data_IF_055703715018
#
_entry.id   IF_055703715018
#
_cell.length_a   1.000
_cell.length_b   1.000
_cell.length_c   1.000
_cell.angle_alpha   90.00
_cell.angle_beta   90.00
_cell.angle_gamma   90.00
#
_symmetry.space_group_name_H-M   'P 1'
#
loop_
_entity.id
_entity.type
_entity.pdbx_description
1 polymer ?
#
# COMPACT_ATOMS: atom_id res chain seq x y z
N UNK A 1 -54.81 21.58 5.54
CA UNK A 1 -53.23 21.57 4.83
C UNK A 1 -53.36 20.57 4.01
N UNK A 2 -52.06 20.99 2.80
CA UNK A 2 -52.07 19.21 2.10
C UNK A 2 -50.99 18.77 3.08
N UNK A 3 -50.79 17.10 2.91
CA UNK A 3 -49.48 16.89 3.50
C UNK A 3 -48.35 16.78 2.37
N UNK A 4 -47.34 17.27 2.68
CA UNK A 4 -46.48 17.29 1.80
C UNK A 4 -45.50 15.86 1.84
N UNK A 5 -46.04 15.35 0.55
CA UNK A 5 -45.26 13.68 0.87
C UNK A 5 -44.02 13.83 0.05
N UNK A 6 -42.88 13.74 1.06
CA UNK A 6 -41.21 13.63 0.60
C UNK A 6 -41.23 12.81 0.00
N UNK A 7 -40.50 12.70 -1.21
CA UNK A 7 -39.92 11.58 -2.30
C UNK A 7 -39.22 11.08 -1.37
N UNK A 8 -39.37 9.66 -2.46
CA UNK A 8 -38.23 8.39 -1.43
C UNK A 8 -36.87 9.02 -2.11
N UNK A 9 -35.93 8.39 -1.61
CA UNK A 9 -34.28 8.54 -1.49
C UNK A 9 -34.18 7.55 -3.08
N UNK A 10 -33.47 8.38 -3.90
CA UNK A 10 -33.30 7.17 -5.47
C UNK A 10 -31.82 6.46 -5.25
N UNK A 11 -32.59 5.59 -5.76
CA UNK A 11 -31.22 4.37 -5.82
C UNK A 11 -30.10 4.50 -6.37
N UNK A 12 -28.81 5.25 -5.94
CA UNK A 12 -27.60 5.11 -6.57
C UNK A 12 -27.22 4.04 -7.08
N UNK A 13 -26.93 3.38 -8.28
CA UNK A 13 -26.31 2.16 -8.59
C UNK A 13 -24.64 2.62 -7.98
N UNK A 14 -24.54 1.47 -7.61
CA UNK A 14 -23.22 0.97 -7.53
C UNK A 14 -22.11 0.51 -8.01
N UNK A 15 -21.14 1.53 -8.55
CA UNK A 15 -20.53 0.84 -9.79
C UNK A 15 -19.52 -0.77 -9.11
N UNK A 16 -19.30 -1.00 -9.84
CA UNK A 16 -18.01 -2.23 -9.76
C UNK A 16 -16.79 -1.46 -9.55
N UNK A 17 -16.02 -1.75 -8.47
CA UNK A 17 -15.13 -0.84 -7.86
C UNK A 17 -13.97 -2.47 -7.82
N UNK A 18 -14.18 -3.07 -8.44
CA UNK A 18 -13.18 -4.14 -8.34
C UNK A 18 -12.06 -4.31 -8.81
N UNK A 19 -11.37 -3.68 -9.76
CA UNK A 19 -10.31 -3.06 -10.56
C UNK A 19 -9.56 -2.42 -9.55
N UNK A 20 -10.25 -1.30 -9.18
CA UNK A 20 -9.43 -0.49 -7.76
C UNK A 20 -9.43 -0.84 -6.92
N UNK A 21 -9.68 -2.25 -5.99
CA UNK A 21 -9.19 -2.89 -5.41
C UNK A 21 -8.32 -3.63 -5.81
N UNK A 22 -8.25 -4.34 -6.72
CA UNK A 22 -7.05 -5.39 -7.01
C UNK A 22 -6.06 -4.73 -7.34
N UNK A 23 -5.91 -3.51 -8.11
CA UNK A 23 -4.91 -2.48 -7.98
C UNK A 23 -4.22 -1.91 -6.85
N UNK A 24 -5.24 -2.17 -5.32
CA UNK A 24 -4.44 -1.45 -4.04
C UNK A 24 -3.87 -2.47 -3.60
N UNK A 25 -4.51 -3.82 -3.86
CA UNK A 25 -3.64 -5.06 -3.13
C UNK A 25 -2.41 -5.61 -3.83
N UNK A 26 -2.69 -5.19 -5.14
CA UNK A 26 -0.99 -5.32 -5.93
C UNK A 26 0.15 -4.02 -5.17
N UNK A 27 -0.41 -3.17 -5.30
CA UNK A 27 0.76 -2.26 -4.76
C UNK A 27 0.99 -2.40 -3.11
N UNK A 28 0.15 -2.76 -2.72
CA UNK A 28 0.16 -2.98 -1.26
C UNK A 28 1.00 -4.36 -0.89
N UNK A 29 1.28 -5.04 -1.97
CA UNK A 29 2.11 -6.35 -1.99
C UNK A 29 3.39 -5.81 -2.26
N UNK A 30 3.43 -4.90 -3.18
CA UNK A 30 5.01 -4.67 -3.79
C UNK A 30 5.30 -3.45 -2.57
N UNK A 31 4.68 -2.48 -1.86
CA UNK A 31 5.26 -1.72 -0.79
C UNK A 31 6.05 -3.22 0.09
N UNK A 32 5.07 -4.10 0.54
CA UNK A 32 5.48 -4.81 1.24
C UNK A 32 6.68 -5.14 1.33
N UNK A 33 6.76 -6.39 -0.06
CA UNK A 33 8.03 -6.78 -0.17
C UNK A 33 9.21 -5.84 -0.26
N UNK A 34 9.15 -4.20 -1.04
CA UNK A 34 10.53 -3.61 -1.13
C UNK A 34 10.85 -3.74 0.36
N UNK A 35 10.07 -3.17 1.48
CA UNK A 35 10.34 -2.93 2.84
C UNK A 35 11.04 -4.01 3.35
N UNK A 36 10.55 -5.31 3.14
CA UNK A 36 11.18 -6.66 3.66
C UNK A 36 12.60 -6.65 2.69
N UNK A 37 12.67 -6.15 1.24
CA UNK A 37 14.14 -6.11 0.76
C UNK A 37 15.08 -4.91 1.21
N UNK A 38 14.56 -4.14 1.72
CA UNK A 38 15.72 -3.02 2.02
C UNK A 38 16.00 -3.52 3.65
N UNK A 39 15.38 -4.19 4.26
CA UNK A 39 15.34 -4.93 5.74
C UNK A 39 16.70 -5.67 5.75
N UNK A 40 16.23 -7.07 4.28
CA UNK A 40 17.54 -7.78 4.18
C UNK A 40 18.28 -7.32 3.63
N UNK A 41 18.74 -5.83 2.80
CA UNK A 41 19.86 -5.69 2.17
C UNK A 41 20.95 -4.73 3.61
N UNK A 42 20.01 -4.29 4.52
CA UNK A 42 20.41 -4.00 5.71
C UNK A 42 20.71 -4.48 6.88
N UNK A 43 20.39 -5.99 6.64
CA UNK A 43 20.49 -6.59 8.28
C UNK A 43 21.16 -8.51 7.48
N UNK A 44 20.79 -8.38 6.35
CA UNK A 44 21.56 -9.72 5.90
C UNK A 44 22.62 -10.03 5.89
N UNK A 45 23.44 -11.25 5.96
CA UNK A 45 24.38 -11.81 5.65
C UNK A 45 25.60 -11.31 4.06
N UNK A 46 24.45 -10.87 3.56
CA UNK A 46 24.65 -10.75 1.87
C UNK A 46 24.72 -8.79 2.05
N UNK A 47 23.91 -8.11 2.71
CA UNK A 47 23.58 -6.82 3.09
C UNK A 47 24.97 -5.98 2.89
N UNK A 48 24.34 -4.89 3.23
CA UNK A 48 25.90 -3.58 3.09
C UNK A 48 26.36 -4.10 4.41
N UNK A 49 27.95 -4.05 4.69
CA UNK A 49 28.55 -4.62 5.46
C UNK A 49 28.68 -3.58 6.34
N UNK A 50 28.56 -3.91 7.55
CA UNK A 50 28.11 -2.77 8.86
C UNK A 50 29.93 -2.19 8.66
N UNK A 51 29.73 -0.55 8.16
CA UNK A 51 31.34 0.43 8.81
C UNK A 51 31.06 1.12 9.12
N UNK A 52 32.25 1.80 10.71
CA UNK A 52 31.23 2.14 11.29
C UNK A 52 31.79 3.92 11.10
N UNK A 53 32.06 4.07 9.69
CA UNK A 53 32.36 4.98 8.69
C UNK A 53 31.37 5.06 7.56
N UNK A 54 30.74 5.67 6.73
CA UNK A 54 29.91 5.72 5.98
C UNK A 54 30.78 6.17 4.65
N UNK A 55 31.02 5.23 3.77
CA UNK A 55 31.96 4.35 2.85
C UNK A 55 33.65 4.26 3.10
N UNK A 56 33.31 2.89 4.52
CA UNK A 56 34.43 2.16 4.50
C UNK A 56 34.56 1.13 3.85
N UNK A 57 35.54 0.56 3.18
CA UNK A 57 35.42 -0.80 2.73
C UNK A 57 35.59 -1.91 4.32
N UNK A 58 34.53 -2.77 4.27
CA UNK A 58 35.23 -4.22 5.12
C UNK A 58 36.30 -4.85 4.90
N UNK A 59 36.90 -5.23 6.09
CA UNK A 59 38.48 -5.23 5.75
C UNK A 59 38.06 -6.68 5.76
#
# INVERSE_FOLDING_TARGET
MPSVKTPAPQAIAAYDNSEAIKSADAEARLRRRRAGAAAYVLTGPSGIPSTSTMGGVAA
#
